data_IF_077945813588
#
_entry.id   IF_077945813588
#
_cell.length_a   1.000
_cell.length_b   1.000
_cell.length_c   1.000
_cell.angle_alpha   90.00
_cell.angle_beta   90.00
_cell.angle_gamma   90.00
#
_symmetry.space_group_name_H-M   'P 1'
#
loop_
_entity.id
_entity.type
_entity.pdbx_description
1 polymer ?
#
# COMPACT_ATOMS: atom_id res chain seq x y z
N UNK A 1 -2.81 -20.25 6.03
CA UNK A 1 -3.14 -19.75 4.99
C UNK A 1 -3.16 -17.89 5.26
N UNK A 2 -4.00 -17.75 6.06
CA UNK A 2 -4.25 -16.01 6.54
C UNK A 2 -2.82 -15.72 7.12
N UNK A 3 -2.19 -16.22 7.97
CA UNK A 3 -1.03 -15.70 8.69
C UNK A 3 0.03 -15.22 7.31
N UNK A 4 0.08 -16.59 6.28
CA UNK A 4 0.87 -16.23 5.30
C UNK A 4 0.85 -15.01 4.48
N UNK A 5 -0.38 -14.71 4.19
CA UNK A 5 -1.18 -13.68 3.54
C UNK A 5 -1.28 -12.46 4.35
N UNK A 6 -0.88 -12.27 5.28
CA UNK A 6 -0.54 -11.17 5.66
C UNK A 6 0.52 -10.70 6.27
N UNK A 7 1.26 -11.94 6.33
CA UNK A 7 3.03 -11.35 6.37
C UNK A 7 3.61 -11.22 4.89
N UNK A 8 3.41 -11.38 3.78
CA UNK A 8 3.49 -10.64 2.58
C UNK A 8 2.86 -9.61 2.21
N UNK A 9 1.68 -9.35 2.24
CA UNK A 9 1.25 -8.14 2.53
C UNK A 9 2.29 -6.80 3.43
N UNK A 10 2.71 -7.22 4.67
CA UNK A 10 3.39 -6.36 5.48
C UNK A 10 4.65 -6.58 4.84
N UNK A 11 5.34 -7.71 3.92
CA UNK A 11 7.06 -7.23 3.29
C UNK A 11 6.83 -6.55 2.27
N UNK A 12 4.98 -6.51 1.43
CA UNK A 12 5.39 -5.59 0.52
C UNK A 12 5.10 -4.40 0.85
N UNK A 13 4.78 -4.09 2.03
CA UNK A 13 3.77 -2.77 2.89
C UNK A 13 5.38 -2.10 3.29
N UNK A 14 5.95 -3.00 3.82
CA UNK A 14 7.32 -2.53 4.17
C UNK A 14 8.50 -2.08 3.35
N UNK A 15 8.28 -3.02 2.06
CA UNK A 15 9.09 -2.35 0.85
C UNK A 15 8.82 -1.06 0.38
N UNK A 16 7.59 -0.50 0.47
CA UNK A 16 6.77 0.59 -0.05
C UNK A 16 7.12 1.68 0.93
N UNK A 17 7.05 1.38 2.61
CA UNK A 17 7.36 1.99 3.60
C UNK A 17 8.97 3.09 3.56
N UNK A 18 9.53 1.92 2.85
CA UNK A 18 11.46 2.44 2.43
C UNK A 18 11.50 3.16 1.59
N UNK A 19 10.61 2.86 0.50
CA UNK A 19 10.41 3.55 -0.96
C UNK A 19 9.77 5.12 -0.01
N UNK A 20 9.05 4.85 -0.06
CA UNK A 20 8.35 6.50 0.72
C UNK A 20 9.13 6.94 1.44
N UNK A 21 9.96 6.64 2.48
CA UNK A 21 11.12 7.00 3.61
C UNK A 21 12.21 7.92 2.41
N UNK A 22 12.64 6.68 1.24
CA UNK A 22 13.33 7.38 0.39
C UNK A 22 13.50 9.00 -0.57
N UNK A 23 11.74 8.53 -0.74
CA UNK A 23 11.39 9.68 -1.47
C UNK A 23 11.51 11.45 -0.91
N UNK A 24 11.14 10.73 0.82
CA UNK A 24 10.99 11.73 1.52
C UNK A 24 12.19 12.57 2.00
N UNK A 25 13.00 11.72 2.19
CA UNK A 25 14.75 12.13 1.79
C UNK A 25 15.21 12.98 0.69
N UNK A 26 14.73 12.73 -0.03
CA UNK A 26 15.10 13.44 -1.55
C UNK A 26 15.84 12.52 -2.62
N UNK A 27 15.48 11.28 -2.20
CA UNK A 27 16.33 10.29 -3.36
C UNK A 27 15.52 10.49 -4.70
N UNK A 28 16.41 10.29 -5.87
CA UNK A 28 16.13 10.33 -7.07
C UNK A 28 14.95 9.54 -7.65
N UNK A 29 14.07 9.47 -6.76
CA UNK A 29 13.30 7.97 -6.97
C UNK A 29 11.78 8.31 -7.40
N UNK A 30 11.31 9.87 -8.04
CA UNK A 30 10.58 10.41 -7.68
C UNK A 30 9.24 10.12 -9.39
N UNK A 31 10.60 9.52 -10.32
CA UNK A 31 9.84 8.99 -11.29
C UNK A 31 8.85 7.55 -11.03
N UNK A 32 9.11 7.19 -10.24
CA UNK A 32 8.35 5.76 -9.87
C UNK A 32 7.06 6.12 -9.02
N UNK A 33 6.71 7.50 -8.43
CA UNK A 33 5.66 7.74 -7.56
C UNK A 33 5.34 8.97 -8.38
N UNK A 34 3.80 9.02 -7.39
CA UNK A 34 3.17 10.67 -7.91
C UNK A 34 2.91 10.96 -9.37
N UNK A 35 2.66 9.96 -10.40
CA UNK A 35 3.11 10.40 -11.69
C UNK A 35 4.19 10.42 -12.38
N UNK A 36 5.32 10.48 -11.94
CA UNK A 36 6.56 10.65 -12.10
C UNK A 36 7.21 11.90 -12.79
N UNK A 37 6.50 13.04 -12.96
CA UNK A 37 6.95 14.26 -13.18
C UNK A 37 8.11 14.91 -12.19
N UNK A 38 8.41 14.20 -11.34
CA UNK A 38 9.41 15.26 -10.53
C UNK A 38 10.49 13.72 -10.49
N UNK A 39 12.19 14.07 -10.62
CA UNK A 39 12.79 13.36 -10.22
C UNK A 39 13.13 13.20 -8.85
N UNK A 40 13.38 14.20 -8.43
CA UNK A 40 13.28 14.21 -6.62
C UNK A 40 11.94 15.16 -6.05
N UNK A 41 11.31 14.41 -5.10
CA UNK A 41 10.35 14.92 -4.76
C UNK A 41 9.97 16.68 -4.04
N UNK A 42 9.02 17.36 -4.53
CA UNK A 42 9.10 18.62 -3.94
C UNK A 42 8.59 18.52 -2.43
N UNK A 43 8.41 19.26 -1.84
CA UNK A 43 8.21 19.41 -0.33
C UNK A 43 6.80 19.24 -0.27
N UNK A 44 5.22 19.64 -0.76
CA UNK A 44 4.08 19.13 -1.05
C UNK A 44 4.00 17.29 -1.27
N UNK A 45 4.56 17.20 -1.90
CA UNK A 45 4.65 15.41 -2.51
C UNK A 45 5.16 14.72 -1.21
N UNK A 46 6.56 15.09 -0.24
CA UNK A 46 7.06 14.36 0.61
C UNK A 46 5.96 14.23 1.87
N UNK A 47 5.25 14.82 1.83
CA UNK A 47 4.28 14.88 3.23
C UNK A 47 2.74 14.11 2.04
N UNK A 48 2.46 14.24 1.07
CA UNK A 48 1.68 13.06 0.82
C UNK A 48 2.63 11.64 0.69
N UNK A 49 3.80 11.73 0.75
CA UNK A 49 4.68 9.87 1.07
C UNK A 49 4.43 10.32 2.15
N UNK A 50 4.40 10.59 3.17
CA UNK A 50 4.34 10.71 4.78
C UNK A 50 2.82 10.02 5.19
N UNK A 51 2.06 10.90 4.29
CA UNK A 51 0.62 10.47 4.52
C UNK A 51 0.66 8.69 4.45
N UNK A 52 1.76 8.47 2.87
CA UNK A 52 1.10 7.12 2.67
C UNK A 52 1.97 5.98 3.75
N UNK A 53 2.96 6.54 4.39
CA UNK A 53 3.39 5.50 5.33
C UNK A 53 2.35 5.19 6.44
N UNK A 54 1.77 6.47 6.86
CA UNK A 54 0.89 6.13 7.76
C UNK A 54 -0.51 5.16 7.49
N UNK A 55 -0.55 5.35 6.21
CA UNK A 55 -1.95 4.63 5.25
C UNK A 55 -1.61 2.85 5.24
N UNK A 56 -0.07 2.70 5.07
CA UNK A 56 0.72 1.49 4.50
C UNK A 56 0.79 1.07 6.09
N UNK A 57 1.35 1.70 7.29
CA UNK A 57 1.44 0.86 8.74
C UNK A 57 -0.30 0.75 9.29
N UNK A 58 -1.42 1.01 8.81
CA UNK A 58 -3.01 1.25 9.25
C UNK A 58 -3.29 -0.19 8.18
N UNK A 59 -2.79 -0.69 7.02
CA UNK A 59 -3.32 -1.26 6.23
C UNK A 59 -2.22 -3.16 7.12
N UNK A 60 -1.54 -2.54 6.96
CA UNK A 60 -0.27 -3.95 7.76
C UNK A 60 -1.11 -4.43 9.01
N UNK A 61 -1.31 -3.08 9.79
CA UNK A 61 -2.08 -3.70 11.31
C UNK A 61 -3.31 -4.34 10.74
N UNK A 62 -4.18 -3.95 10.11
CA UNK A 62 -4.88 -4.47 9.59
C UNK A 62 -5.57 -5.99 9.26
N UNK A 63 -4.30 -6.40 8.64
CA UNK A 63 -4.23 -7.65 7.51
C UNK A 63 -3.50 -8.40 8.96
N UNK A 64 -2.70 -7.96 9.69
CA UNK A 64 -1.90 -8.71 10.74
C UNK A 64 -3.50 -9.33 11.65
N UNK A 65 -4.29 -7.97 12.00
CA UNK A 65 -5.34 -8.43 13.42
C UNK A 65 -6.37 -9.39 12.34
N UNK A 66 -6.76 -9.34 10.96
CA UNK A 66 -7.37 -10.13 10.50
C UNK A 66 -6.60 -12.11 10.35
N UNK A 67 -5.53 -11.91 10.50
CA UNK A 67 -4.99 -12.90 10.92
C UNK A 67 -4.47 -13.63 11.95
N UNK A 68 -5.37 -12.86 13.13
CA UNK A 68 -5.26 -13.26 14.67
C UNK A 68 -3.74 -13.03 15.30
N UNK A 69 -2.68 -12.51 14.53
CA UNK A 69 -1.60 -11.86 14.60
C UNK A 69 -1.40 -10.68 15.59
N UNK A 70 -2.30 -10.00 16.00
CA UNK A 70 -2.43 -8.79 17.00
C UNK A 70 -3.86 -8.62 16.94
N UNK A 71 -4.54 -7.73 18.21
CA UNK A 71 -5.61 -7.64 18.31
C UNK A 71 -6.38 -7.37 17.36
N UNK A 72 -7.84 -7.70 17.12
CA UNK A 72 -8.54 -6.76 16.47
C UNK A 72 -8.77 -5.15 16.38
N UNK A 73 -8.81 -4.93 15.14
CA UNK A 73 -8.82 -3.22 15.57
C UNK A 73 -9.82 -2.15 16.33
N UNK A 74 -10.94 -2.90 16.22
CA UNK A 74 -12.05 -2.43 17.69
C UNK A 74 -12.62 -4.08 17.61
N UNK A 75 -13.31 -5.17 16.64
CA UNK A 75 -13.57 -5.85 17.05
C UNK A 75 -13.59 -6.82 15.68
N UNK A 76 -14.05 -7.80 15.57
CA UNK A 76 -13.92 -9.07 14.65
C UNK A 76 -14.69 -8.35 13.25
N UNK A 77 -15.69 -7.73 13.70
CA UNK A 77 -16.54 -7.23 12.20
C UNK A 77 -16.00 -6.60 11.46
N UNK A 78 -15.60 -5.23 12.29
CA UNK A 78 -15.36 -3.97 11.68
C UNK A 78 -13.44 -4.11 11.16
N UNK A 79 -12.82 -5.45 11.61
CA UNK A 79 -11.81 -5.74 11.16
C UNK A 79 -12.22 -6.42 9.54
N UNK A 80 -13.54 -7.00 9.48
CA UNK A 80 -13.26 -7.59 8.08
C UNK A 80 -14.08 -6.88 7.00
N UNK A 81 -15.24 -5.33 7.41
CA UNK A 81 -15.31 -4.61 6.80
C UNK A 81 -13.80 -3.62 6.00
N UNK A 82 -13.25 -3.70 7.26
CA UNK A 82 -11.85 -3.00 6.94
C UNK A 82 -10.95 -3.41 6.18
N UNK A 83 -11.00 -4.92 5.71
CA UNK A 83 -10.44 -5.37 4.65
C UNK A 83 -11.10 -5.64 3.27
N UNK A 84 -12.35 -5.24 3.54
CA UNK A 84 -13.07 -4.79 2.03
C UNK A 84 -13.25 -3.29 1.69
N UNK A 85 -12.90 -2.11 2.83
CA UNK A 85 -12.68 -1.04 1.95
C UNK A 85 -11.04 -0.33 1.95
N UNK A 86 -10.33 -1.40 2.36
CA UNK A 86 -8.65 -1.57 1.83
C UNK A 86 -8.93 -1.78 0.66
N UNK A 87 -9.36 -3.33 0.29
CA UNK A 87 -9.50 -3.94 -0.98
C UNK A 87 -9.88 -2.83 -2.13
N UNK A 88 -10.81 -2.10 -1.68
CA UNK A 88 -11.66 -1.23 -3.08
C UNK A 88 -10.65 -0.19 -3.11
N UNK A 89 -9.69 0.52 -2.22
CA UNK A 89 -9.05 1.37 -2.15
C UNK A 89 -7.85 0.91 -3.03
N UNK A 90 -7.56 -0.16 -2.64
CA UNK A 90 -6.27 -0.92 -3.47
C UNK A 90 -6.73 -1.10 -5.29
N UNK A 91 -7.62 -1.42 -5.43
CA UNK A 91 -8.53 -1.80 -6.71
C UNK A 91 -8.37 -0.22 -7.32
N UNK A 92 -8.50 0.93 -6.81
CA UNK A 92 -8.41 2.37 -7.06
C UNK A 92 -7.55 2.69 -7.67
N UNK A 93 -6.06 2.31 -7.00
CA UNK A 93 -4.98 2.51 -7.22
C UNK A 93 -4.71 1.74 -7.91
N UNK A 94 -4.92 0.38 -8.28
CA UNK A 94 -4.24 -0.12 -9.81
C UNK A 94 -4.54 0.57 -10.52
N UNK A 95 -5.85 1.05 -10.58
CA UNK A 95 -6.62 1.84 -11.81
C UNK A 95 -5.64 3.10 -11.73
N UNK A 96 -5.59 3.71 -10.94
CA UNK A 96 -4.74 5.35 -10.98
C UNK A 96 -3.34 4.90 -11.07
N UNK A 97 -2.69 3.98 -10.97
CA UNK A 97 -1.16 2.99 -11.42
C UNK A 97 -0.81 3.02 -12.97
N UNK A 98 -2.03 2.36 -13.00
CA UNK A 98 -2.27 1.92 -14.65
C UNK A 98 -2.31 2.83 -15.84
N UNK A 99 -2.95 3.60 -15.15
CA UNK A 99 -2.98 4.89 -16.00
C UNK A 99 -2.06 6.27 -16.08
N UNK A 100 -1.04 5.97 -15.04
CA UNK A 100 0.14 7.00 -14.77
C UNK A 100 0.93 7.29 -16.59
N UNK A 101 0.99 8.49 -16.50
CA UNK A 101 1.98 9.06 -17.42
C UNK A 101 3.70 8.38 -17.11
N UNK A 102 3.98 8.12 -15.63
CA UNK A 102 5.31 7.65 -15.76
C UNK A 102 4.86 5.99 -16.31
N UNK A 103 5.49 5.42 -17.03
CA UNK A 103 6.06 4.18 -17.66
C UNK A 103 6.66 3.52 -16.80
N UNK A 104 8.31 3.76 -15.83
CA UNK A 104 8.22 2.98 -14.64
C UNK A 104 7.29 2.61 -13.86
N UNK A 105 6.63 3.78 -13.33
CA UNK A 105 5.63 3.70 -12.28
C UNK A 105 4.56 2.61 -12.45
N UNK A 106 3.97 2.64 -13.68
CA UNK A 106 2.96 1.72 -14.19
C UNK A 106 3.41 0.54 -14.14
N UNK A 107 4.63 -0.08 -14.52
CA UNK A 107 5.43 -1.23 -14.48
C UNK A 107 5.79 -1.89 -13.48
N UNK A 108 6.33 -0.63 -12.31
CA UNK A 108 6.34 -1.29 -11.12
C UNK A 108 4.88 -1.14 -10.12
N UNK A 109 4.03 -0.17 -9.87
CA UNK A 109 3.34 0.14 -9.16
C UNK A 109 2.05 -0.40 -9.00
N UNK A 110 1.38 -0.57 -10.54
CA UNK A 110 0.66 -1.33 -10.83
C UNK A 110 0.59 -3.07 -10.22
N UNK A 111 1.36 -3.67 -10.68
CA UNK A 111 1.74 -5.20 -10.39
C UNK A 111 2.04 -5.28 -8.63
N UNK A 112 2.81 -4.16 -8.26
CA UNK A 112 2.60 -3.89 -6.49
C UNK A 112 1.21 -3.97 -6.08
N UNK A 113 0.80 -2.80 -6.55
CA UNK A 113 -1.09 -2.57 -5.95
C UNK A 113 -1.76 -3.90 -6.45
N UNK A 114 -2.00 -4.46 -7.51
CA UNK A 114 -2.39 -5.02 -7.81
C UNK A 114 -2.26 -6.49 -6.89
N UNK A 115 -0.80 -6.84 -6.21
CA UNK A 115 -0.50 -7.77 -5.93
C UNK A 115 -1.08 -7.69 -4.11
N UNK A 116 -1.17 -6.27 -3.81
CA UNK A 116 -1.57 -6.52 -2.37
C UNK A 116 -3.12 -6.42 -2.86
N UNK A 117 -3.83 -5.42 -3.94
CA UNK A 117 -5.47 -5.98 -4.00
C UNK A 117 -5.68 -7.08 -3.54
N UNK A 118 -5.06 -8.01 -4.54
CA UNK A 118 -5.60 -9.69 -4.46
C UNK A 118 -5.44 -9.85 -3.24
N UNK A 119 -4.23 -9.75 -2.00
CA UNK A 119 -3.83 -10.31 -0.74
C UNK A 119 -4.88 -9.71 0.18
N UNK A 120 -5.42 -8.66 -0.26
CA UNK A 120 -6.53 -8.05 0.89
C UNK A 120 -8.04 -8.43 0.34
N UNK A 121 -7.94 -8.70 -0.84
CA UNK A 121 -9.47 -9.41 -1.39
C UNK A 121 -9.63 -10.97 -0.80
N UNK A 122 -8.29 -11.64 -0.83
CA UNK A 122 -8.84 -13.23 -0.08
C UNK A 122 -8.50 -13.03 0.98
N UNK A 123 -7.95 -11.85 1.81
CA UNK A 123 -8.02 -11.88 3.35
C UNK A 123 -9.41 -11.40 3.73
N UNK A 124 -10.23 -11.00 2.78
CA UNK A 124 -11.86 -10.27 3.11
C UNK A 124 -12.61 -11.32 2.95
N UNK A 125 -12.32 -12.23 1.63
CA UNK A 125 -13.41 -13.63 1.78
C UNK A 125 -13.42 -14.48 3.04
N UNK A 126 -12.21 -14.48 3.14
CA UNK A 126 -11.78 -15.81 4.68
C UNK A 126 -12.29 -15.16 6.03
#
# INVERSE_FOLDING_TARGET
MNQLLAILACAVLAGLTIFQAALIAGAPLGKLAWGGQHRVLPAKLRTGSAISIAIYALFAYAALAKASLVPPMINGPLTAIAMWVITAYLLLGVVMNGISPSKPERLIMTPTTLALAVIYLVLAIR
#
